data_IF_833717054901
#
_entry.id   IF_833717054901
#
_cell.length_a   1.000
_cell.length_b   1.000
_cell.length_c   1.000
_cell.angle_alpha   90.00
_cell.angle_beta   90.00
_cell.angle_gamma   90.00
#
_symmetry.space_group_name_H-M   'P 1'
#
loop_
_entity.id
_entity.type
_entity.pdbx_description
1 polymer ?
#
# COMPACT_ATOMS: atom_id res chain seq x y z
N UNK A 1 -8.77 33.32 7.10
CA UNK A 1 -9.76 32.02 6.48
C UNK A 1 -8.90 30.90 6.68
N UNK A 2 -9.34 29.63 7.34
CA UNK A 2 -8.99 28.27 6.90
C UNK A 2 -9.82 28.18 6.13
N UNK A 3 -9.08 28.16 4.70
CA UNK A 3 -9.74 27.08 3.41
C UNK A 3 -9.47 25.65 3.77
N UNK A 4 -10.43 24.80 4.02
CA UNK A 4 -10.53 23.22 4.64
C UNK A 4 -10.26 22.73 3.17
N UNK A 5 -9.02 22.84 2.28
CA UNK A 5 -8.93 22.30 1.13
C UNK A 5 -7.53 20.98 1.42
N UNK A 6 -7.53 20.38 0.53
CA UNK A 6 -7.49 18.90 0.55
C UNK A 6 -5.67 18.99 0.24
N UNK A 7 -4.47 18.81 0.53
CA UNK A 7 -3.24 19.49 0.39
C UNK A 7 -2.67 18.46 -0.62
N UNK A 8 -3.06 16.88 -0.12
CA UNK A 8 -2.69 15.64 -0.51
C UNK A 8 -3.41 16.50 -2.21
N UNK A 9 -4.77 15.92 -2.51
CA UNK A 9 -4.79 17.06 -3.98
C UNK A 9 -4.39 17.72 -4.37
N UNK A 10 -4.31 19.01 -3.45
CA UNK A 10 -3.40 20.08 -4.57
C UNK A 10 -1.95 19.61 -4.68
N UNK A 11 -1.19 19.01 -3.76
CA UNK A 11 -0.25 17.82 -4.15
C UNK A 11 -0.36 17.34 -5.60
N UNK A 12 -1.42 17.06 -5.94
CA UNK A 12 -1.81 16.02 -7.20
C UNK A 12 -2.29 14.46 -6.86
N UNK A 13 -2.09 14.60 -5.70
CA UNK A 13 -2.98 12.89 -5.42
C UNK A 13 -3.72 13.10 -3.62
N UNK A 14 -4.88 12.55 -3.49
CA UNK A 14 -5.71 12.58 -2.36
C UNK A 14 -5.67 10.74 -2.43
N UNK A 15 -5.26 10.72 -1.03
CA UNK A 15 -4.94 9.00 -0.81
C UNK A 15 -6.65 8.86 0.05
N UNK A 16 -7.25 9.25 0.08
CA UNK A 16 -9.15 9.32 0.60
C UNK A 16 -9.42 9.00 -0.91
N UNK A 17 -9.75 9.61 -1.73
CA UNK A 17 -9.88 9.35 -3.19
C UNK A 17 -9.27 7.85 -4.15
N UNK A 18 -7.60 8.00 -3.65
CA UNK A 18 -7.39 7.18 -4.30
C UNK A 18 -7.80 6.00 -3.98
N UNK A 19 -7.68 5.49 -2.53
CA UNK A 19 -8.43 4.38 -2.18
C UNK A 19 -9.67 3.67 -1.32
N UNK A 20 -10.52 4.99 -2.34
CA UNK A 20 -11.92 4.73 -1.92
C UNK A 20 -12.75 3.71 -3.02
N UNK A 21 -13.57 3.21 -1.89
CA UNK A 21 -14.62 2.11 -2.05
C UNK A 21 -15.72 2.63 -1.56
N UNK A 22 -16.54 2.71 -3.17
CA UNK A 22 -18.02 3.69 -2.62
C UNK A 22 -19.24 2.71 -1.95
N UNK A 23 -18.95 2.93 -0.77
CA UNK A 23 -20.22 2.32 0.12
C UNK A 23 -19.34 1.43 1.38
N UNK A 24 -18.33 2.08 1.31
CA UNK A 24 -17.28 1.45 2.13
C UNK A 24 -16.47 1.85 2.96
N UNK A 25 -15.73 3.00 2.27
CA UNK A 25 -14.89 3.68 2.91
C UNK A 25 -15.50 5.85 2.87
N UNK A 26 -14.85 6.10 3.93
CA UNK A 26 -15.02 7.20 3.94
C UNK A 26 -14.50 8.11 3.00
N UNK A 27 -15.08 8.83 2.34
CA UNK A 27 -14.62 9.69 0.78
C UNK A 27 -13.87 11.05 1.84
N UNK A 28 -13.07 11.62 0.87
CA UNK A 28 -12.31 12.66 1.64
C UNK A 28 -13.22 13.77 1.95
N UNK A 29 -13.26 14.63 3.18
CA UNK A 29 -14.12 15.79 3.83
C UNK A 29 -13.52 16.77 3.20
N UNK A 30 -11.99 16.91 2.74
CA UNK A 30 -11.92 18.24 2.52
C UNK A 30 -11.78 18.76 1.24
N UNK A 31 -12.34 19.49 0.55
CA UNK A 31 -12.82 20.50 -0.89
C UNK A 31 -11.22 20.19 -1.57
N UNK A 32 -11.69 19.76 -2.57
CA UNK A 32 -10.79 19.07 -4.08
C UNK A 32 -10.78 20.27 -5.13
N UNK A 33 -10.37 20.98 -4.56
CA UNK A 33 -10.65 22.63 -5.83
C UNK A 33 -9.14 22.91 -6.65
N UNK A 34 -9.54 22.59 -7.84
CA UNK A 34 -8.68 22.58 -9.09
C UNK A 34 -7.54 23.91 -9.00
N UNK A 35 -7.87 24.73 -8.47
CA UNK A 35 -7.28 26.34 -8.24
C UNK A 35 -6.11 25.96 -7.51
N UNK A 36 -6.51 25.45 -6.17
CA UNK A 36 -5.27 24.92 -5.30
C UNK A 36 -4.30 23.75 -5.63
N UNK A 37 -4.79 23.11 -6.82
CA UNK A 37 -3.90 22.35 -8.05
C UNK A 37 -3.01 23.53 -8.96
N UNK A 38 -3.22 23.90 -9.17
CA UNK A 38 -3.04 24.76 -10.01
C UNK A 38 -1.96 25.95 -9.36
N UNK A 39 -2.06 26.12 -8.66
CA UNK A 39 -1.46 27.16 -7.41
C UNK A 39 -0.18 26.27 -6.89
N UNK A 40 -0.44 25.15 -7.05
CA UNK A 40 0.68 24.44 -6.52
C UNK A 40 1.66 23.72 -7.54
N UNK A 41 1.10 24.02 -8.69
CA UNK A 41 2.23 23.69 -10.04
C UNK A 41 2.66 24.71 -10.50
N UNK A 42 1.95 26.23 -10.68
CA UNK A 42 2.43 27.25 -10.25
C UNK A 42 3.92 28.14 -9.59
N UNK A 43 3.51 27.44 -8.50
CA UNK A 43 4.12 28.05 -7.21
C UNK A 43 5.59 27.00 -7.48
N UNK A 44 6.70 28.07 -7.78
CA UNK A 44 8.04 27.52 -7.47
C UNK A 44 8.58 27.89 -6.37
N UNK A 45 7.96 28.02 -5.06
CA UNK A 45 8.52 28.20 -3.79
C UNK A 45 7.50 27.58 -2.82
N UNK A 46 6.09 28.56 -2.65
CA UNK A 46 5.29 28.57 -1.98
C UNK A 46 4.50 27.45 -0.86
N UNK A 47 4.45 25.99 -0.93
CA UNK A 47 3.95 24.94 -0.05
C UNK A 47 5.19 23.91 0.21
N UNK A 48 4.77 24.41 1.77
CA UNK A 48 5.87 23.67 2.45
C UNK A 48 4.98 22.43 3.19
N UNK A 49 4.15 21.51 2.85
CA UNK A 49 3.36 20.77 3.19
C UNK A 49 4.05 19.38 2.55
N UNK A 50 4.88 19.32 1.72
CA UNK A 50 5.20 18.29 0.99
C UNK A 50 5.98 17.10 1.50
N UNK A 51 6.87 17.43 2.97
CA UNK A 51 7.49 17.04 3.73
C UNK A 51 6.30 15.89 4.59
N UNK A 52 4.94 16.79 5.04
CA UNK A 52 4.22 16.05 5.71
C UNK A 52 3.33 15.40 4.98
N UNK A 53 3.10 15.49 3.73
CA UNK A 53 2.19 14.41 2.80
C UNK A 53 3.35 13.76 2.24
N UNK A 54 4.44 13.82 2.08
CA UNK A 54 5.36 12.32 1.62
C UNK A 54 5.11 11.38 2.92
N UNK A 55 5.38 11.98 4.33
CA UNK A 55 5.31 11.20 5.45
C UNK A 55 4.40 10.41 5.62
N UNK A 56 3.29 11.02 5.24
CA UNK A 56 2.09 10.14 5.79
C UNK A 56 1.67 9.24 4.58
N UNK A 57 2.53 9.20 2.91
CA UNK A 57 2.15 8.41 2.11
C UNK A 57 2.97 7.42 2.64
N UNK A 58 4.70 7.53 2.93
CA UNK A 58 5.50 6.66 3.34
C UNK A 58 4.99 5.91 4.41
N UNK A 59 4.10 6.50 5.57
CA UNK A 59 3.24 5.34 6.52
C UNK A 59 2.53 4.43 5.85
N UNK A 60 1.59 4.58 4.67
CA UNK A 60 0.64 3.73 3.82
C UNK A 60 1.83 2.88 2.92
N UNK A 61 2.67 2.89 2.27
CA UNK A 61 3.85 2.29 2.01
C UNK A 61 4.24 1.24 2.85
N UNK A 62 4.75 1.99 3.89
CA UNK A 62 5.73 0.94 5.17
C UNK A 62 4.30 -0.28 5.59
N UNK A 63 3.49 -0.18 5.71
CA UNK A 63 2.21 -0.70 6.05
C UNK A 63 2.16 -1.58 4.97
N UNK A 64 2.34 -1.33 3.78
CA UNK A 64 2.62 -2.80 2.70
C UNK A 64 3.34 -3.20 2.38
N UNK A 65 4.58 -2.97 2.75
CA UNK A 65 5.85 -3.27 2.88
C UNK A 65 6.30 -4.18 4.15
N UNK A 66 5.78 -4.01 4.88
CA UNK A 66 5.69 -4.90 6.01
C UNK A 66 4.81 -6.00 5.85
N UNK A 67 3.68 -6.16 5.26
CA UNK A 67 2.78 -6.75 4.87
C UNK A 67 3.30 -7.70 3.53
N UNK A 68 4.24 -7.53 2.62
CA UNK A 68 5.10 -7.74 1.75
C UNK A 68 5.92 -8.53 2.66
N UNK A 69 6.96 -8.33 3.20
CA UNK A 69 8.10 -8.93 4.15
C UNK A 69 7.00 -9.95 4.73
N UNK A 70 6.21 -10.14 5.63
CA UNK A 70 5.88 -11.02 6.35
C UNK A 70 5.31 -12.11 5.39
N UNK A 71 4.20 -11.45 4.23
CA UNK A 71 4.12 -12.83 3.13
C UNK A 71 5.08 -13.51 2.60
N UNK A 72 6.57 -12.91 2.20
CA UNK A 72 7.45 -13.50 1.36
C UNK A 72 8.04 -13.99 2.50
N UNK A 73 7.91 -14.60 3.81
CA UNK A 73 8.52 -15.16 4.88
C UNK A 73 7.39 -16.37 5.05
N UNK A 74 6.25 -15.97 4.92
CA UNK A 74 5.03 -17.19 5.38
C UNK A 74 5.59 -18.04 3.72
N UNK A 75 5.84 -17.86 2.48
CA UNK A 75 6.03 -18.41 1.17
C UNK A 75 6.86 -19.20 1.27
N UNK A 76 8.50 -18.29 1.66
CA UNK A 76 9.16 -19.22 2.48
C UNK A 76 9.74 -20.58 3.40
N UNK A 77 8.88 -20.58 4.21
CA UNK A 77 8.22 -21.52 5.09
C UNK A 77 8.12 -22.88 4.33
N UNK A 78 6.94 -22.06 3.32
CA UNK A 78 6.02 -23.28 2.62
C UNK A 78 6.51 -24.17 1.56
N UNK A 79 7.99 -22.94 1.04
CA UNK A 79 8.82 -23.82 -0.26
C UNK A 79 9.77 -24.62 0.66
N UNK A 80 10.45 -24.45 1.94
CA UNK A 80 11.03 -25.52 2.43
C UNK A 80 10.10 -26.36 3.32
N UNK A 81 8.67 -26.83 3.24
CA UNK A 81 7.98 -27.34 3.74
C UNK A 81 7.25 -27.67 5.56
N UNK A 82 8.20 -25.69 5.79
CA UNK A 82 7.55 -25.60 7.25
C UNK A 82 6.53 -25.36 7.23
N UNK A 83 5.43 -25.63 7.27
CA UNK A 83 3.63 -25.93 6.93
C UNK A 83 3.39 -25.23 8.23
N UNK A 84 3.87 -25.78 9.62
CA UNK A 84 3.89 -24.77 10.83
C UNK A 84 4.31 -23.43 10.83
N UNK A 85 5.07 -23.50 10.44
CA UNK A 85 5.69 -21.79 10.82
C UNK A 85 4.62 -21.11 9.77
N UNK A 86 4.75 -21.69 9.01
CA UNK A 86 3.99 -20.58 7.87
C UNK A 86 2.44 -20.68 8.20
N UNK A 87 1.96 -21.71 8.99
CA UNK A 87 0.08 -21.45 9.43
C UNK A 87 0.50 -20.59 11.16
N UNK A 88 1.67 -20.77 11.61
CA UNK A 88 1.29 -19.53 12.64
C UNK A 88 2.10 -18.37 12.15
N UNK A 89 2.70 -17.89 11.50
CA UNK A 89 2.69 -16.67 10.65
C UNK A 89 1.31 -16.01 10.00
N UNK A 90 1.09 -17.09 9.17
CA UNK A 90 -0.43 -16.85 9.35
C UNK A 90 -1.88 -15.92 9.95
N UNK A 91 -1.59 -17.21 10.46
CA UNK A 91 -2.40 -17.17 12.09
C UNK A 91 -2.48 -15.36 12.95
N UNK A 92 -0.93 -15.06 12.96
CA UNK A 92 -1.08 -13.76 13.67
C UNK A 92 -1.28 -12.30 12.81
N UNK A 93 -1.46 -12.68 11.72
CA UNK A 93 -2.03 -11.78 10.48
C UNK A 93 -3.35 -11.49 10.98
N UNK A 94 -4.37 -13.04 11.00
CA UNK A 94 -5.85 -12.78 10.58
C UNK A 94 -6.05 -12.62 12.03
N UNK A 95 -5.68 -12.64 13.22
CA UNK A 95 -5.79 -12.22 14.65
C UNK A 95 -5.84 -10.87 14.21
N UNK A 96 -5.66 -9.55 13.53
CA UNK A 96 -5.61 -8.18 13.45
C UNK A 96 -6.62 -8.08 12.20
N UNK A 97 -6.45 -8.86 11.14
CA UNK A 97 -7.46 -8.78 10.20
C UNK A 97 -7.98 -9.99 9.67
N UNK A 98 -9.21 -10.32 10.64
CA UNK A 98 -9.88 -11.69 10.43
C UNK A 98 -10.58 -11.92 8.75
N UNK A 99 -11.17 -10.84 8.34
CA UNK A 99 -11.82 -10.65 7.12
C UNK A 99 -10.75 -10.95 6.03
N UNK A 100 -9.50 -11.30 6.26
CA UNK A 100 -8.56 -11.22 4.98
C UNK A 100 -9.07 -12.79 4.50
N UNK A 101 -10.04 -12.81 3.06
CA UNK A 101 -10.39 -14.03 3.05
C UNK A 101 -9.30 -14.76 2.15
N UNK A 102 -8.36 -14.05 1.76
CA UNK A 102 -6.97 -14.63 0.82
C UNK A 102 -6.29 -15.38 1.71
N UNK A 103 -6.48 -14.75 3.19
CA UNK A 103 -5.44 -15.33 4.11
C UNK A 103 -5.56 -16.74 4.79
N UNK A 104 -7.79 -16.35 4.96
CA UNK A 104 -8.31 -17.46 5.39
C UNK A 104 -8.29 -18.47 4.53
N UNK A 105 -7.96 -18.67 2.86
CA UNK A 105 -8.36 -19.68 2.12
C UNK A 105 -6.98 -20.25 2.17
N UNK A 106 -5.42 -19.56 2.33
CA UNK A 106 -4.30 -20.03 2.43
C UNK A 106 -3.97 -20.72 4.23
N UNK A 107 -4.90 -20.59 5.33
CA UNK A 107 -4.62 -20.80 6.51
C UNK A 107 -5.41 -22.17 5.69
N UNK A 108 -6.74 -22.45 5.34
CA UNK A 108 -7.02 -23.65 5.13
C UNK A 108 -6.09 -24.38 4.55
N UNK A 109 -5.70 -24.25 3.31
CA UNK A 109 -4.54 -24.92 2.32
C UNK A 109 -3.70 -25.57 3.55
N UNK A 110 -2.71 -24.35 4.52
CA UNK A 110 -1.67 -24.81 5.63
C UNK A 110 -2.21 -26.39 6.51
N UNK A 111 -3.56 -26.05 6.76
CA UNK A 111 -3.88 -26.93 7.85
C UNK A 111 -3.92 -28.29 6.75
N UNK A 112 -4.49 -28.73 5.40
CA UNK A 112 -4.56 -29.40 4.80
C UNK A 112 -2.80 -29.95 4.63
N UNK A 113 -2.41 -29.02 4.48
CA UNK A 113 -0.46 -29.49 3.85
C UNK A 113 -0.38 -30.58 5.47
N UNK A 114 -0.75 -29.70 6.38
CA UNK A 114 0.07 -30.19 8.28
C UNK A 114 -0.79 -31.68 7.68
N UNK A 115 -2.04 -31.87 8.08
CA UNK A 115 -2.76 -32.59 8.15
C UNK A 115 -2.73 -34.40 7.08
N UNK A 116 -2.40 -33.72 6.02
CA UNK A 116 -2.74 -34.77 4.70
C UNK A 116 -1.03 -34.76 4.30
N UNK A 117 -0.32 -34.31 4.92
CA UNK A 117 1.26 -34.29 4.30
C UNK A 117 1.45 -33.96 2.12
N UNK A 118 0.46 -33.10 2.31
CA UNK A 118 -0.12 -32.96 0.57
C UNK A 118 0.86 -31.83 0.49
N UNK A 119 1.82 -32.16 -0.22
CA UNK A 119 3.05 -30.62 -0.79
C UNK A 119 2.43 -29.83 -1.60
N UNK A 120 0.89 -30.28 -2.29
CA UNK A 120 0.33 -29.74 -3.64
C UNK A 120 -0.20 -28.28 -2.96
N UNK A 121 0.34 -27.12 -2.55
CA UNK A 121 0.61 -25.73 -2.45
C UNK A 121 0.28 -25.22 -3.46
N UNK A 122 -0.81 -24.96 -3.97
CA UNK A 122 -0.94 -24.01 -4.84
C UNK A 122 -0.01 -23.17 -5.31
N UNK A 123 0.31 -22.32 -5.99
CA UNK A 123 1.59 -21.45 -6.40
C UNK A 123 1.14 -20.19 -5.96
N UNK A 124 1.18 -20.07 -4.80
CA UNK A 124 0.56 -18.34 -4.07
C UNK A 124 1.55 -17.73 -4.40
N UNK A 125 1.50 -16.13 -4.80
CA UNK A 125 2.65 -15.29 -4.35
C UNK A 125 2.03 -13.83 -3.79
N UNK A 126 3.31 -13.06 -2.90
CA UNK A 126 2.35 -11.59 -3.05
C UNK A 126 2.75 -11.48 -3.60
N UNK A 127 2.24 -10.07 -4.05
CA UNK A 127 2.07 -8.65 -4.99
C UNK A 127 3.21 -7.59 -4.51
N UNK A 128 4.39 -7.56 -5.07
CA UNK A 128 5.53 -6.61 -4.32
C UNK A 128 4.82 -5.69 -4.43
N UNK A 129 3.83 -4.82 -5.37
CA UNK A 129 3.36 -3.54 -4.85
C UNK A 129 2.35 -3.16 -4.11
N UNK A 130 1.32 -4.39 -3.73
CA UNK A 130 -0.09 -4.00 -3.30
C UNK A 130 0.08 -4.91 -1.78
N UNK A 131 1.09 -5.64 -1.75
CA UNK A 131 0.89 -7.22 -0.65
C UNK A 131 -0.03 -7.78 -1.05
N UNK A 132 -1.32 -7.83 -2.15
CA UNK A 132 -1.99 -8.80 -1.94
C UNK A 132 -1.58 -10.24 -2.48
N UNK A 133 -2.19 -11.57 -1.52
CA UNK A 133 -1.89 -12.53 -1.86
C UNK A 133 -2.56 -13.57 -3.24
N UNK A 134 -2.16 -13.91 -3.93
CA UNK A 134 -2.79 -14.24 -5.26
C UNK A 134 -2.11 -15.50 -5.76
N UNK A 135 -2.41 -16.02 -6.81
CA UNK A 135 -2.23 -17.36 -7.49
C UNK A 135 -1.21 -17.09 -8.78
N UNK A 136 -0.10 -17.77 -8.90
CA UNK A 136 1.23 -17.30 -9.41
C UNK A 136 0.49 -17.19 -11.40
N UNK A 137 -0.39 -17.81 -11.80
CA UNK A 137 -0.71 -17.46 -13.09
C UNK A 137 -1.66 -16.29 -13.71
N UNK A 138 -1.95 -15.44 -12.62
CA UNK A 138 -2.60 -14.50 -12.90
C UNK A 138 -2.28 -12.93 -12.87
N UNK A 139 -2.56 -11.90 -13.69
CA UNK A 139 -1.98 -10.55 -13.91
C UNK A 139 -2.33 -10.27 -12.77
N UNK A 140 -1.88 -9.13 -11.75
CA UNK A 140 -2.09 -8.47 -10.87
C UNK A 140 -3.36 -7.89 -10.92
N UNK A 141 -4.62 -8.34 -11.28
CA UNK A 141 -5.66 -7.49 -11.08
C UNK A 141 -6.49 -7.34 -9.50
N UNK A 142 -5.81 -6.72 -8.62
CA UNK A 142 -5.97 -6.40 -7.55
C UNK A 142 -6.39 -5.58 -7.07
N UNK A 143 -7.70 -5.12 -6.74
CA UNK A 143 -7.88 -3.95 -5.88
C UNK A 143 -7.18 -3.49 -5.50
N UNK A 144 -6.64 -2.02 -5.84
CA UNK A 144 -5.64 -0.98 -5.52
C UNK A 144 -4.56 -1.21 -6.15
N UNK A 145 -4.11 -2.05 -6.87
CA UNK A 145 -2.61 -2.20 -7.33
C UNK A 145 -2.25 -1.08 -8.24
N UNK A 146 -3.54 -0.42 -8.19
CA UNK A 146 -2.93 0.93 -9.50
C UNK A 146 -3.03 2.11 -8.83
N UNK A 147 -3.98 2.35 -7.81
CA UNK A 147 -3.39 3.06 -6.19
C UNK A 147 -2.20 3.52 -6.08
N UNK A 148 -1.69 2.11 -5.44
CA UNK A 148 -0.27 1.74 -5.05
C UNK A 148 0.83 2.18 -6.03
N UNK A 149 0.70 1.86 -6.96
CA UNK A 149 1.54 2.41 -8.17
C UNK A 149 2.12 3.87 -8.39
N UNK A 150 0.50 4.86 -8.87
CA UNK A 150 0.36 5.87 -8.18
C UNK A 150 1.34 6.40 -7.33
N UNK A 151 0.83 6.07 -5.92
CA UNK A 151 1.46 6.63 -4.62
C UNK A 151 2.92 6.38 -4.63
N UNK A 152 3.44 5.13 -5.21
CA UNK A 152 4.79 5.30 -5.12
C UNK A 152 5.70 6.35 -6.33
N UNK A 153 4.92 6.26 -7.47
CA UNK A 153 5.35 7.04 -8.41
C UNK A 153 5.49 8.66 -7.85
N UNK A 154 3.65 9.12 -7.21
CA UNK A 154 3.83 10.45 -6.05
C UNK A 154 5.23 10.85 -5.10
N UNK A 155 5.28 9.81 -4.52
CA UNK A 155 6.37 10.02 -3.32
C UNK A 155 8.08 9.97 -4.08
N UNK A 156 7.79 9.53 -4.85
CA UNK A 156 9.25 9.71 -5.98
C UNK A 156 9.24 11.29 -6.59
N UNK A 157 8.04 11.67 -7.17
CA UNK A 157 7.96 13.26 -7.66
C UNK A 157 7.72 14.01 -6.30
N UNK A 158 7.34 14.01 -5.47
CA UNK A 158 7.60 14.71 -3.88
C UNK A 158 9.10 14.86 -3.42
N UNK A 159 9.56 13.92 -3.34
CA UNK A 159 10.85 13.73 -2.98
C UNK A 159 12.51 14.34 -3.79
N UNK A 160 12.25 14.11 -5.09
CA UNK A 160 13.13 14.78 -6.07
C UNK A 160 12.38 16.89 -5.67
N UNK A 161 11.25 17.21 -5.69
CA UNK A 161 10.62 18.32 -5.48
C UNK A 161 11.62 18.69 -4.17
N UNK A 162 11.37 18.02 -3.07
CA UNK A 162 11.74 18.53 -1.68
C UNK A 162 13.62 18.78 -2.03
N UNK A 163 14.25 18.19 -2.70
CA UNK A 163 15.57 17.84 -2.58
C UNK A 163 16.00 19.11 -3.33
N UNK A 164 15.33 19.66 -4.37
CA UNK A 164 15.60 20.72 -5.73
C UNK A 164 15.71 22.28 -4.48
N UNK A 165 14.53 21.42 -3.72
CA UNK A 165 14.50 22.97 -3.02
C UNK A 165 15.40 23.64 -1.70
N UNK A 166 15.82 22.13 -1.68
CA UNK A 166 16.96 22.34 -0.53
C UNK A 166 18.42 23.14 -1.61
N UNK A 167 18.62 22.45 -2.65
CA UNK A 167 20.06 23.12 -3.59
C UNK A 167 19.61 24.11 -3.72
N UNK A 168 18.34 24.71 -3.76
CA UNK A 168 18.19 26.12 -4.59
C UNK A 168 18.76 26.68 -3.29
N UNK A 169 18.06 26.79 -2.01
CA UNK A 169 18.11 27.51 -0.79
C UNK A 169 19.36 27.60 -0.36
N UNK A 170 20.63 26.83 -0.64
CA UNK A 170 21.88 26.80 -0.53
C UNK A 170 22.78 27.32 -1.54
N UNK A 171 22.42 27.77 -2.13
CA UNK A 171 23.16 29.00 -3.39
C UNK A 171 23.19 30.50 -2.86
#
# INVERSE_FOLDING_TARGET
MNFDYCEEYAAGLCTNELFCLKGITQQCTKNHLAESREAYVQSKVLIGFEKQILNKFNVILNDVASKITHMERVFKNMETNNYLDAYNEVNSVLENDPDNYSLVRLKGLLVNCIINQNRNVARFLCCRVCGAVCVKDKNCEHSFHQAYVKLRDKCKELRERINKMKSDDAE
#
